data_IF_421337996219
#
_entry.id   IF_421337996219
#
_cell.length_a   1.000
_cell.length_b   1.000
_cell.length_c   1.000
_cell.angle_alpha   90.00
_cell.angle_beta   90.00
_cell.angle_gamma   90.00
#
_symmetry.space_group_name_H-M   'P 1'
#
loop_
_entity.id
_entity.type
_entity.pdbx_description
1 polymer ?
#
# COMPACT_ATOMS: atom_id res chain seq x y z
N UNK A 1 64.34 -29.54 -20.06
CA UNK A 1 64.48 -29.16 -21.80
C UNK A 1 63.49 -29.87 -23.05
N UNK A 2 62.87 -29.23 -23.35
CA UNK A 2 62.36 -29.74 -24.94
C UNK A 2 61.58 -28.92 -25.38
N UNK A 3 61.89 -27.80 -26.16
CA UNK A 3 60.56 -27.02 -27.10
C UNK A 3 60.47 -27.86 -28.23
N UNK A 4 59.38 -27.65 -28.90
CA UNK A 4 58.69 -27.80 -30.22
C UNK A 4 58.56 -28.66 -30.90
N UNK A 5 57.84 -29.35 -32.03
CA UNK A 5 56.54 -29.17 -32.83
C UNK A 5 55.72 -30.22 -33.23
N UNK A 6 54.64 -30.21 -33.62
CA UNK A 6 53.77 -30.42 -34.50
C UNK A 6 53.61 -31.80 -34.94
N UNK A 7 52.71 -32.83 -35.04
CA UNK A 7 51.90 -33.01 -36.05
C UNK A 7 50.89 -34.06 -36.20
N UNK A 8 49.26 -33.42 -36.53
CA UNK A 8 47.95 -34.12 -36.84
C UNK A 8 47.24 -35.10 -36.20
N UNK A 9 46.33 -34.91 -36.13
CA UNK A 9 44.76 -35.57 -36.08
C UNK A 9 43.89 -34.83 -34.88
N UNK A 10 42.04 -34.42 -35.08
CA UNK A 10 41.73 -34.38 -36.13
C UNK A 10 40.24 -33.82 -36.18
N UNK A 11 39.31 -33.56 -36.52
CA UNK A 11 38.27 -33.01 -37.21
C UNK A 11 37.23 -31.84 -36.75
N UNK A 12 37.09 -30.64 -37.23
CA UNK A 12 35.65 -30.10 -37.66
C UNK A 12 34.67 -30.01 -37.05
N UNK A 13 33.93 -28.87 -37.15
CA UNK A 13 33.41 -28.08 -38.35
C UNK A 13 33.52 -25.89 -37.60
N UNK A 14 34.20 -25.64 -38.67
CA UNK A 14 33.57 -24.17 -38.35
C UNK A 14 33.93 -23.61 -39.94
N UNK A 15 32.90 -22.78 -40.75
CA UNK A 15 32.88 -22.60 -41.86
C UNK A 15 31.63 -22.45 -42.72
N UNK A 16 31.54 -20.86 -43.66
CA UNK A 16 30.71 -20.32 -43.84
C UNK A 16 29.96 -19.36 -43.05
N UNK A 17 30.02 -17.99 -43.41
CA UNK A 17 30.93 -16.98 -44.42
C UNK A 17 30.83 -15.77 -43.80
N UNK A 18 31.53 -14.97 -43.67
CA UNK A 18 31.24 -13.51 -44.02
C UNK A 18 31.36 -13.13 -45.43
N UNK A 19 30.17 -12.21 -45.92
CA UNK A 19 30.56 -10.94 -46.78
C UNK A 19 29.01 -10.60 -47.37
N UNK A 20 29.27 -9.46 -46.49
CA UNK A 20 28.92 -8.14 -47.20
C UNK A 20 27.51 -7.38 -47.23
N UNK A 21 26.76 -6.27 -46.97
CA UNK A 21 26.27 -5.51 -47.55
C UNK A 21 25.64 -5.48 -49.06
N UNK A 22 24.25 -5.17 -48.86
CA UNK A 22 23.63 -3.84 -49.70
C UNK A 22 22.30 -3.71 -49.39
N UNK A 23 21.60 -2.39 -48.70
CA UNK A 23 20.68 -1.97 -48.89
C UNK A 23 19.54 -2.32 -48.03
N UNK A 24 18.67 -1.15 -47.21
CA UNK A 24 18.50 -0.87 -45.96
C UNK A 24 16.54 -1.26 -45.84
N UNK A 25 16.07 -1.43 -45.14
CA UNK A 25 14.43 -1.34 -44.81
C UNK A 25 14.62 -1.05 -43.47
N UNK A 26 13.23 0.14 -44.16
CA UNK A 26 12.19 0.58 -42.82
C UNK A 26 11.99 -0.44 -41.73
N UNK A 27 11.71 0.01 -40.62
CA UNK A 27 10.64 0.01 -39.47
C UNK A 27 9.42 -0.34 -40.14
N UNK A 28 8.31 -1.15 -40.08
CA UNK A 28 7.42 -1.04 -39.50
C UNK A 28 6.28 -3.10 -39.17
N UNK A 29 5.76 -3.08 -38.34
CA UNK A 29 4.79 -3.68 -38.19
C UNK A 29 4.69 -5.38 -38.87
N UNK A 30 4.81 -6.19 -38.39
CA UNK A 30 3.20 -7.24 -38.24
C UNK A 30 3.83 -8.50 -37.20
N UNK A 31 3.31 -8.73 -36.24
CA UNK A 31 2.82 -9.35 -35.44
C UNK A 31 2.28 -10.59 -36.48
N UNK A 32 2.80 -11.84 -36.50
CA UNK A 32 2.09 -12.74 -37.11
C UNK A 32 3.01 -13.94 -36.69
N UNK A 33 2.71 -14.81 -35.63
CA UNK A 33 2.52 -16.31 -35.16
C UNK A 33 4.20 -16.94 -34.76
N UNK A 34 4.54 -16.64 -34.48
CA UNK A 34 5.37 -17.80 -33.68
C UNK A 34 4.33 -18.84 -32.71
N UNK A 35 4.64 -19.71 -33.14
CA UNK A 35 3.82 -21.15 -32.60
C UNK A 35 4.01 -21.34 -31.35
N UNK A 36 3.13 -21.51 -30.63
CA UNK A 36 2.52 -21.75 -29.23
C UNK A 36 3.97 -22.65 -28.61
N UNK A 37 4.90 -22.67 -28.24
CA UNK A 37 5.59 -23.89 -27.46
C UNK A 37 4.90 -23.64 -25.66
N UNK A 38 4.88 -24.35 -25.16
CA UNK A 38 4.32 -25.18 -23.55
C UNK A 38 5.24 -24.21 -22.64
N UNK A 39 6.85 -24.15 -22.95
CA UNK A 39 7.69 -23.44 -22.52
C UNK A 39 7.21 -22.05 -22.66
N UNK A 40 7.01 -21.64 -23.67
CA UNK A 40 7.26 -19.85 -23.58
C UNK A 40 5.77 -19.68 -22.56
N UNK A 41 4.69 -20.46 -22.98
CA UNK A 41 3.54 -20.50 -21.98
C UNK A 41 3.95 -20.34 -20.33
N UNK A 42 4.57 -21.49 -19.98
CA UNK A 42 5.52 -21.41 -18.51
C UNK A 42 6.34 -20.14 -18.32
N UNK A 43 7.04 -19.82 -18.92
CA UNK A 43 7.57 -18.55 -18.86
C UNK A 43 6.98 -16.99 -19.09
N UNK A 44 6.06 -17.48 -19.79
CA UNK A 44 5.20 -15.72 -19.85
C UNK A 44 4.01 -15.97 -18.43
N UNK A 45 3.88 -17.16 -18.24
CA UNK A 45 2.73 -17.66 -17.01
C UNK A 45 3.91 -17.03 -15.76
N UNK A 46 5.01 -17.23 -15.41
CA UNK A 46 6.13 -17.26 -14.55
C UNK A 46 6.27 -15.69 -14.22
N UNK A 47 6.51 -14.93 -15.55
CA UNK A 47 6.33 -13.57 -15.76
C UNK A 47 5.06 -12.83 -15.58
N UNK A 48 4.00 -13.42 -15.97
CA UNK A 48 2.81 -12.71 -15.14
C UNK A 48 3.05 -13.30 -13.87
N UNK A 49 3.48 -14.53 -13.57
CA UNK A 49 3.25 -14.65 -12.00
C UNK A 49 4.19 -13.79 -10.80
N UNK A 50 5.12 -13.25 -11.77
CA UNK A 50 6.09 -11.99 -10.93
C UNK A 50 5.16 -10.81 -11.04
N UNK A 51 3.55 -10.20 -11.57
CA UNK A 51 3.68 -9.03 -11.71
C UNK A 51 2.77 -8.63 -10.35
N UNK A 52 2.97 -8.19 -9.40
CA UNK A 52 2.48 -7.71 -8.55
C UNK A 52 1.64 -8.76 -7.21
N UNK A 53 1.77 -8.97 -6.65
CA UNK A 53 1.13 -9.65 -5.02
C UNK A 53 0.21 -8.78 -5.26
N UNK A 54 -0.62 -8.11 -5.21
CA UNK A 54 -1.79 -7.31 -4.01
C UNK A 54 -1.32 -7.41 -2.78
N UNK A 55 -0.62 -6.89 -2.21
CA UNK A 55 -0.35 -6.51 -0.50
C UNK A 55 -2.03 -6.32 0.08
N UNK A 56 -2.68 -7.66 -0.21
CA UNK A 56 -3.89 -7.42 0.62
C UNK A 56 -4.02 -7.33 2.06
N UNK A 57 -3.73 -5.62 2.34
CA UNK A 57 -3.81 -5.04 3.70
C UNK A 57 -5.00 -5.57 4.46
N UNK A 58 -5.46 -7.08 4.76
CA UNK A 58 -6.03 -7.82 6.37
C UNK A 58 -6.11 -9.03 5.93
N UNK A 59 -6.58 -9.79 7.07
CA UNK A 59 -7.18 -11.36 7.22
C UNK A 59 -8.03 -12.15 5.94
N UNK A 60 -7.53 -13.06 5.82
CA UNK A 60 -8.47 -14.19 4.58
C UNK A 60 -9.75 -14.41 5.73
N UNK A 61 -10.59 -13.90 5.97
CA UNK A 61 -11.96 -14.58 6.32
C UNK A 61 -12.80 -14.92 5.45
N UNK A 62 -13.38 -16.52 6.18
CA UNK A 62 -14.66 -17.65 5.26
C UNK A 62 -15.54 -16.57 5.02
N UNK A 63 -15.84 -15.74 6.08
CA UNK A 63 -17.19 -14.59 5.67
C UNK A 63 -17.67 -13.55 5.39
N UNK A 64 -15.98 -13.03 5.27
CA UNK A 64 -16.18 -11.57 4.93
C UNK A 64 -16.18 -11.27 3.19
N UNK A 65 -15.87 -10.39 2.28
CA UNK A 65 -15.93 -10.70 1.02
C UNK A 65 -14.80 -10.21 0.78
N UNK A 66 -14.33 -10.03 -0.53
CA UNK A 66 -12.88 -9.30 -0.65
C UNK A 66 -12.85 -8.04 -0.50
N UNK A 67 -11.56 -7.37 0.36
CA UNK A 67 -11.69 -5.66 0.12
C UNK A 67 -11.50 -5.34 -1.13
N UNK A 68 -12.16 -3.63 -1.25
CA UNK A 68 -12.18 -3.04 -2.07
C UNK A 68 -11.50 -1.75 -1.92
N UNK A 69 -10.47 -1.55 -2.62
CA UNK A 69 -9.38 -0.56 -2.48
C UNK A 69 -9.51 0.62 -3.39
N UNK A 70 -9.14 1.57 -2.83
CA UNK A 70 -8.61 3.02 -3.58
C UNK A 70 -7.52 3.38 -3.23
N UNK A 71 -6.42 2.79 -3.53
CA UNK A 71 -5.01 3.15 -3.15
C UNK A 71 -4.22 3.60 -3.69
N UNK A 72 -3.16 4.31 -3.83
CA UNK A 72 -1.51 4.65 -4.42
C UNK A 72 -0.50 3.94 -3.20
N UNK A 73 0.44 3.29 -3.94
CA UNK A 73 1.52 2.29 -4.25
C UNK A 73 2.59 2.53 -4.55
N UNK A 74 3.80 2.89 -3.94
CA UNK A 74 5.30 2.25 -5.16
C UNK A 74 5.10 1.50 -5.07
N UNK A 75 6.08 1.51 -6.49
CA UNK A 75 6.99 0.29 -6.92
C UNK A 75 7.45 -0.62 -6.07
N UNK A 76 7.47 -2.05 -5.50
CA UNK A 76 8.00 -3.07 -4.35
C UNK A 76 9.48 -2.84 -5.25
N UNK A 77 10.19 -3.47 -4.47
CA UNK A 77 11.55 -4.25 -4.03
C UNK A 77 12.80 -4.08 -5.20
N UNK A 78 12.65 -2.61 -5.38
CA UNK A 78 14.02 -1.85 -6.46
C UNK A 78 15.24 -2.12 -4.63
N UNK A 79 16.32 -2.24 -5.59
CA UNK A 79 17.49 -2.14 -4.74
C UNK A 79 17.40 -0.78 -4.05
N UNK A 80 16.97 0.52 -4.89
CA UNK A 80 17.07 1.49 -4.47
C UNK A 80 16.04 2.22 -3.56
N UNK A 81 14.88 1.03 -3.58
CA UNK A 81 13.43 1.51 -2.89
C UNK A 81 13.78 1.28 -1.50
N UNK A 82 14.06 2.82 -0.49
CA UNK A 82 14.39 2.42 0.80
C UNK A 82 13.39 3.87 1.31
N UNK A 83 12.49 3.50 2.40
CA UNK A 83 11.47 4.45 2.85
C UNK A 83 11.42 4.35 4.73
N UNK A 84 11.48 5.43 4.98
CA UNK A 84 11.88 5.56 6.31
C UNK A 84 10.45 6.14 6.96
N UNK A 85 9.64 6.61 6.23
CA UNK A 85 8.10 7.39 7.24
C UNK A 85 7.47 7.49 6.12
N UNK A 86 6.21 8.07 6.44
CA UNK A 86 5.51 8.93 5.43
C UNK A 86 4.21 9.70 5.91
N UNK A 87 4.28 10.92 6.10
CA UNK A 87 3.60 11.97 6.33
C UNK A 87 2.39 12.24 5.80
N UNK A 88 1.00 12.53 5.85
CA UNK A 88 -0.54 12.37 5.49
C UNK A 88 -1.37 13.09 5.99
N UNK A 89 -1.98 14.28 5.26
CA UNK A 89 -3.03 14.81 5.80
C UNK A 89 -4.37 14.73 5.10
N UNK A 90 -5.68 13.69 6.18
CA UNK A 90 -6.69 12.99 5.16
C UNK A 90 -7.82 13.61 6.09
N UNK A 91 -9.11 13.91 5.36
CA UNK A 91 -9.99 14.18 5.66
C UNK A 91 -10.69 12.86 6.60
N UNK A 92 -11.42 13.05 8.08
CA UNK A 92 -12.07 11.77 8.78
C UNK A 92 -13.87 12.40 8.85
N UNK A 93 -14.27 11.31 8.62
CA UNK A 93 -16.03 10.98 8.17
C UNK A 93 -16.89 10.07 8.93
N UNK A 94 -17.85 10.38 9.34
CA UNK A 94 -18.67 9.92 10.44
C UNK A 94 -19.51 9.21 9.18
N UNK A 95 -19.99 7.96 9.34
CA UNK A 95 -20.99 7.48 8.58
C UNK A 95 -21.81 5.88 9.47
N UNK A 96 -22.94 5.52 9.31
CA UNK A 96 -23.71 4.81 10.25
C UNK A 96 -23.63 3.42 9.67
N UNK A 97 -22.60 2.65 9.77
CA UNK A 97 -22.22 1.19 9.09
C UNK A 97 -23.16 0.08 10.21
N UNK A 98 -23.23 -0.94 9.82
CA UNK A 98 -23.92 -1.89 10.67
C UNK A 98 -22.74 -3.15 10.91
N UNK A 99 -22.64 -3.74 11.96
CA UNK A 99 -21.99 -5.05 12.18
C UNK A 99 -21.62 -5.91 10.46
N UNK A 100 -21.02 -6.16 10.53
CA UNK A 100 -20.67 -6.89 9.23
C UNK A 100 -19.99 -5.99 8.17
N UNK A 101 -19.73 -4.78 8.14
CA UNK A 101 -19.45 -3.52 7.46
C UNK A 101 -18.40 -2.94 7.78
N UNK A 102 -17.20 -2.41 7.06
CA UNK A 102 -16.29 -1.85 7.62
C UNK A 102 -15.43 -0.86 6.62
N UNK A 103 -15.26 0.34 7.01
CA UNK A 103 -14.64 1.81 5.86
C UNK A 103 -13.01 1.99 6.81
N UNK A 104 -11.96 2.11 5.89
CA UNK A 104 -11.05 2.96 6.45
C UNK A 104 -10.11 3.27 5.63
N UNK A 105 -9.66 4.75 6.24
CA UNK A 105 -8.40 5.46 5.31
C UNK A 105 -7.07 4.66 6.28
N UNK A 106 -6.06 4.79 5.21
CA UNK A 106 -4.92 4.70 5.76
C UNK A 106 -4.02 4.83 4.88
N UNK A 107 -2.24 5.20 5.82
CA UNK A 107 -1.46 4.94 5.49
C UNK A 107 -0.79 3.66 5.62
N UNK A 108 -0.09 2.93 4.46
CA UNK A 108 0.70 1.64 5.01
C UNK A 108 1.99 1.76 4.95
N UNK A 109 3.32 1.31 5.55
CA UNK A 109 4.53 1.11 5.52
C UNK A 109 4.86 -0.24 5.93
N UNK A 110 5.46 -1.40 4.64
CA UNK A 110 5.73 -2.58 4.39
C UNK A 110 7.11 -2.84 3.83
N UNK A 111 7.56 -3.96 4.33
CA UNK A 111 8.75 -4.56 3.54
C UNK A 111 7.94 -6.13 3.23
N UNK A 112 8.18 -6.01 1.64
CA UNK A 112 7.56 -7.36 1.12
C UNK A 112 8.68 -8.91 1.08
N UNK A 113 9.96 -8.54 1.78
CA UNK A 113 10.57 -9.60 2.07
C UNK A 113 11.34 -9.80 1.09
N UNK A 114 10.82 -11.85 0.97
CA UNK A 114 11.78 -12.09 -0.15
C UNK A 114 10.74 -12.41 -1.43
N UNK A 115 9.35 -11.61 -1.24
CA UNK A 115 7.97 -11.88 -2.17
C UNK A 115 7.35 -13.20 -1.90
N UNK A 116 7.20 -13.83 -0.55
CA UNK A 116 5.68 -14.26 -0.13
C UNK A 116 5.55 -14.08 1.05
N UNK A 117 4.01 -14.10 1.26
CA UNK A 117 2.85 -13.87 2.14
C UNK A 117 3.79 -13.41 3.57
N UNK A 118 4.17 -14.76 3.76
CA UNK A 118 4.82 -14.87 5.19
C UNK A 118 6.11 -14.17 5.62
N UNK A 119 7.06 -13.85 4.78
CA UNK A 119 7.84 -12.79 4.91
C UNK A 119 7.26 -11.35 4.90
N UNK A 120 6.11 -11.01 4.80
CA UNK A 120 5.36 -9.70 4.83
C UNK A 120 5.08 -8.95 5.79
N UNK A 121 6.01 -7.91 6.35
CA UNK A 121 6.02 -7.22 7.34
C UNK A 121 5.31 -5.82 6.94
N UNK A 122 4.50 -5.78 8.03
CA UNK A 122 3.26 -4.41 7.60
C UNK A 122 3.10 -3.40 8.72
N UNK A 123 3.19 -2.09 8.72
CA UNK A 123 2.16 -1.15 9.24
C UNK A 123 1.43 -0.34 9.07
N UNK A 124 0.09 -0.63 9.76
CA UNK A 124 -0.68 0.25 9.07
C UNK A 124 -1.15 1.35 10.04
N UNK A 125 -1.65 2.38 9.96
CA UNK A 125 -2.13 3.84 10.66
C UNK A 125 -3.21 4.22 10.20
N UNK A 126 -4.57 4.82 10.48
CA UNK A 126 -5.45 5.56 10.00
C UNK A 126 -6.68 5.63 10.77
N UNK A 127 -7.74 5.83 10.21
CA UNK A 127 -9.53 5.70 10.87
C UNK A 127 -9.86 4.64 10.04
N UNK A 128 -10.61 3.75 10.77
CA UNK A 128 -11.65 3.11 10.40
C UNK A 128 -13.26 3.15 11.16
N UNK A 129 -14.07 2.93 10.79
CA UNK A 129 -15.60 2.72 11.02
C UNK A 129 -15.39 1.15 11.10
N UNK A 130 -15.36 0.65 11.94
CA UNK A 130 -15.62 -1.37 12.37
C UNK A 130 -16.59 -1.35 13.11
N UNK A 131 -17.94 -1.51 13.13
CA UNK A 131 -18.80 -1.94 13.98
C UNK A 131 -19.03 -3.33 14.78
N UNK A 132 -18.55 -4.12 13.52
CA UNK A 132 -18.15 -5.55 14.08
C UNK A 132 -17.20 -5.67 15.75
N UNK A 133 -16.31 -4.64 15.53
CA UNK A 133 -15.24 -4.25 16.57
C UNK A 133 -15.59 -3.72 17.83
N UNK A 134 -15.97 -2.59 17.65
CA UNK A 134 -15.96 -1.32 18.83
C UNK A 134 -17.73 -1.28 19.10
N UNK A 135 -18.44 -2.10 18.55
CA UNK A 135 -19.75 -2.11 18.96
C UNK A 135 -20.66 -0.84 18.72
N UNK A 136 -19.90 0.05 17.82
CA UNK A 136 -20.38 1.17 17.32
C UNK A 136 -19.91 1.65 16.27
N UNK A 137 -20.34 2.89 15.39
CA UNK A 137 -20.11 3.21 13.85
C UNK A 137 -19.32 4.59 13.96
N UNK A 138 -18.70 4.70 15.05
CA UNK A 138 -17.95 5.91 15.14
C UNK A 138 -16.51 5.79 14.06
N UNK A 139 -15.82 7.08 13.32
CA UNK A 139 -14.50 6.29 13.23
C UNK A 139 -13.58 6.40 14.84
N UNK A 140 -12.80 5.78 13.96
CA UNK A 140 -11.65 4.94 15.62
C UNK A 140 -10.19 5.13 14.23
N UNK A 141 -9.32 6.20 15.31
CA UNK A 141 -7.74 5.94 14.64
C UNK A 141 -7.36 4.65 15.81
N UNK A 142 -7.02 3.97 14.22
CA UNK A 142 -6.87 2.53 14.65
C UNK A 142 -5.25 2.33 14.07
N UNK A 143 -4.12 1.12 14.61
CA UNK A 143 -2.79 1.04 14.25
C UNK A 143 -3.27 -0.56 13.98
N UNK A 144 -2.13 -1.43 12.91
CA UNK A 144 -2.43 -2.89 13.06
C UNK A 144 -1.33 -2.88 12.55
N UNK A 145 -0.60 -4.28 12.52
CA UNK A 145 0.57 -4.52 11.94
C UNK A 145 1.02 -6.23 12.38
N UNK A 146 1.86 -6.38 11.32
CA UNK A 146 2.23 -7.87 11.23
C UNK A 146 3.58 -8.30 10.53
N UNK A 147 4.24 -9.21 11.03
CA UNK A 147 5.36 -9.84 11.04
C UNK A 147 5.63 -10.69 9.79
N UNK A 148 5.05 -11.89 9.18
CA UNK A 148 4.34 -12.59 8.67
C UNK A 148 3.10 -12.35 7.74
N UNK A 149 2.40 -11.77 7.43
CA UNK A 149 1.52 -11.71 6.26
C UNK A 149 0.25 -11.79 7.20
N UNK A 150 -0.32 -11.81 8.55
CA UNK A 150 -1.02 -12.36 9.32
C UNK A 150 -1.25 -13.86 9.67
N UNK A 151 -0.19 -14.40 9.06
CA UNK A 151 -0.16 -16.02 9.55
C UNK A 151 0.00 -16.66 11.19
N UNK A 152 0.86 -15.86 12.03
CA UNK A 152 0.99 -16.00 13.11
C UNK A 152 0.73 -14.64 14.29
N UNK A 153 1.29 -13.67 13.35
CA UNK A 153 1.53 -12.40 13.96
C UNK A 153 0.65 -11.65 13.83
N UNK A 154 0.18 -10.20 14.52
CA UNK A 154 -0.54 -9.12 13.96
C UNK A 154 -1.07 -8.67 15.41
N UNK A 155 -1.65 -7.70 15.22
CA UNK A 155 -2.34 -6.87 16.28
C UNK A 155 -3.06 -6.11 15.89
N UNK A 156 -4.45 -5.72 15.59
CA UNK A 156 -4.95 -4.53 15.56
C UNK A 156 -5.18 -3.49 17.00
N UNK A 157 -4.71 -2.93 16.89
CA UNK A 157 -5.19 -1.20 17.98
C UNK A 157 -4.15 -2.11 19.12
N UNK A 158 -4.05 -1.91 20.30
CA UNK A 158 -3.75 -2.25 21.59
C UNK A 158 -4.54 -3.72 22.03
N UNK A 159 -4.93 -4.25 21.15
CA UNK A 159 -5.87 -5.70 21.71
C UNK A 159 -4.39 -6.76 22.11
N UNK A 160 -3.55 -6.50 21.17
CA UNK A 160 -2.51 -7.55 22.43
C UNK A 160 -1.25 -6.82 22.11
N UNK A 161 -0.09 -6.67 22.88
CA UNK A 161 0.86 -6.81 22.73
C UNK A 161 1.57 -6.47 21.36
N UNK A 162 2.07 -5.15 21.04
CA UNK A 162 2.65 -4.59 20.45
C UNK A 162 3.14 -2.91 20.31
N UNK A 163 1.69 -2.47 19.90
CA UNK A 163 2.02 -0.84 20.16
C UNK A 163 2.23 -0.49 21.64
N UNK A 164 3.26 0.49 22.08
CA UNK A 164 4.00 0.93 23.08
C UNK A 164 3.31 2.35 23.33
N UNK A 165 2.19 3.04 23.60
CA UNK A 165 1.94 4.08 23.77
C UNK A 165 2.50 5.39 24.69
N UNK A 166 2.84 6.55 23.96
CA UNK A 166 3.32 7.56 24.37
C UNK A 166 2.78 8.21 25.50
N UNK A 167 4.16 8.22 26.70
CA UNK A 167 3.28 8.98 27.82
C UNK A 167 2.80 10.48 27.91
N UNK A 168 1.70 10.84 27.66
CA UNK A 168 1.08 12.13 27.38
C UNK A 168 0.35 12.62 25.75
N UNK A 169 0.25 11.07 25.80
CA UNK A 169 -0.27 10.93 24.20
C UNK A 169 -1.48 11.01 24.11
N UNK A 170 -2.61 12.52 23.30
CA UNK A 170 -3.42 12.91 23.52
C UNK A 170 -5.03 11.91 22.95
N UNK A 171 -4.38 11.02 22.39
CA UNK A 171 -4.85 9.80 21.74
C UNK A 171 -4.48 8.18 21.74
N UNK A 172 -5.56 7.15 21.55
CA UNK A 172 -4.54 5.77 21.72
C UNK A 172 -5.01 5.52 20.28
N UNK A 173 -4.58 4.24 19.87
CA UNK A 173 -5.42 3.47 19.06
C UNK A 173 -6.51 2.24 19.40
N UNK A 174 -7.67 2.77 18.44
CA UNK A 174 -8.78 2.12 19.59
C UNK A 174 -9.68 3.36 20.09
N UNK A 175 -9.09 4.74 19.87
CA UNK A 175 -10.22 5.84 20.89
C UNK A 175 -11.11 6.29 19.10
N UNK A 176 -12.00 6.77 19.36
CA UNK A 176 -13.24 8.02 19.00
C UNK A 176 -12.31 8.84 18.43
N UNK A 177 -12.55 9.25 17.59
CA UNK A 177 -12.31 10.70 16.77
C UNK A 177 -13.43 11.56 16.90
N UNK A 178 -12.97 12.46 17.34
CA UNK A 178 -13.83 13.56 17.47
C UNK A 178 -13.74 14.70 17.29
N UNK A 179 -13.96 16.03 17.21
CA UNK A 179 -15.08 16.02 15.61
C UNK A 179 -14.74 15.45 14.72
N UNK A 180 -15.89 15.09 13.44
CA UNK A 180 -15.56 14.78 12.05
C UNK A 180 -15.90 15.38 11.02
N UNK A 181 -16.12 15.23 9.92
CA UNK A 181 -16.15 16.07 8.60
C UNK A 181 -18.01 15.29 8.54
N UNK A 182 -18.32 16.22 7.60
CA UNK A 182 -19.55 15.75 7.45
C UNK A 182 -20.88 16.59 7.78
N UNK A 183 -21.03 16.78 9.11
CA UNK A 183 -22.28 17.32 9.86
C UNK A 183 -22.37 18.47 9.20
N UNK A 184 -24.06 18.87 9.16
CA UNK A 184 -24.62 19.93 9.00
C UNK A 184 -24.01 20.88 9.58
N UNK A 185 -23.67 22.02 8.47
CA UNK A 185 -23.18 23.51 9.12
C UNK A 185 -21.55 23.44 9.78
N UNK A 186 -21.46 22.13 10.17
CA UNK A 186 -19.42 21.63 10.76
C UNK A 186 -18.20 22.09 9.52
N UNK A 187 -17.41 22.07 10.22
CA UNK A 187 -16.47 22.03 8.73
C UNK A 187 -15.62 21.02 8.64
N UNK A 188 -14.84 20.69 7.43
CA UNK A 188 -14.08 19.75 7.18
C UNK A 188 -13.62 19.81 8.57
N UNK A 189 -12.74 18.31 9.04
CA UNK A 189 -12.02 18.18 10.27
C UNK A 189 -10.83 17.27 9.52
N UNK A 190 -9.59 17.67 9.67
CA UNK A 190 -8.41 16.82 8.92
C UNK A 190 -7.90 16.17 10.30
N UNK A 191 -7.23 14.91 9.73
CA UNK A 191 -5.92 14.68 10.59
C UNK A 191 -4.63 14.39 10.30
N UNK A 192 -3.49 14.89 10.77
CA UNK A 192 -2.53 14.08 9.87
C UNK A 192 -1.83 13.39 10.58
N UNK A 193 -1.57 12.50 9.79
CA UNK A 193 -0.97 11.12 10.37
C UNK A 193 0.83 10.76 10.08
N UNK A 194 1.63 10.36 10.69
CA UNK A 194 3.08 10.69 10.35
C UNK A 194 3.39 9.61 10.92
N UNK A 195 3.95 8.45 10.44
CA UNK A 195 4.70 7.05 10.56
C UNK A 195 6.26 7.19 10.29
N UNK A 196 6.90 7.40 10.95
CA UNK A 196 8.66 7.21 11.22
C UNK A 196 9.32 6.20 11.88
N UNK A 197 9.84 5.61 11.15
CA UNK A 197 11.34 4.65 11.89
C UNK A 197 12.31 6.03 12.22
N UNK A 198 12.52 5.65 13.91
CA UNK A 198 13.13 6.47 14.37
C UNK A 198 14.58 6.27 14.23
N UNK A 199 15.72 7.08 13.90
CA UNK A 199 16.83 6.31 13.48
C UNK A 199 17.74 6.17 15.03
N UNK A 200 17.43 6.49 16.27
CA UNK A 200 18.10 6.21 17.18
C UNK A 200 17.79 4.72 17.89
N UNK A 201 16.34 4.66 17.88
CA UNK A 201 16.22 3.24 18.53
C UNK A 201 15.89 2.45 17.93
N UNK A 202 15.16 3.17 16.21
CA UNK A 202 14.68 1.86 15.33
C UNK A 202 13.49 1.44 15.47
N UNK A 203 12.72 1.99 16.54
CA UNK A 203 11.51 1.75 16.54
C UNK A 203 10.52 2.59 15.88
N UNK A 204 9.56 2.18 14.97
CA UNK A 204 8.57 2.90 13.99
C UNK A 204 7.25 3.61 14.95
N UNK A 205 7.64 5.11 15.02
CA UNK A 205 7.10 6.23 15.50
C UNK A 205 5.85 6.40 15.02
N UNK A 206 4.49 6.46 15.75
CA UNK A 206 2.75 6.88 15.17
C UNK A 206 2.94 8.14 16.11
N UNK A 207 2.59 8.94 14.83
CA UNK A 207 1.73 10.57 15.18
C UNK A 207 0.87 10.63 14.47
N UNK A 208 -0.02 11.83 15.58
CA UNK A 208 -1.68 11.84 15.29
C UNK A 208 -1.64 13.24 15.32
N UNK A 209 -2.47 14.11 14.84
CA UNK A 209 -3.23 15.83 15.00
C UNK A 209 -4.25 15.47 14.34
N UNK A 210 -4.93 16.14 15.31
CA UNK A 210 -6.64 16.90 14.80
C UNK A 210 -6.38 18.38 14.29
N UNK A 211 -6.86 18.60 13.06
CA UNK A 211 -6.09 19.92 12.90
C UNK A 211 -5.36 20.41 12.93
N UNK A 212 -4.12 19.80 13.44
CA UNK A 212 -3.25 20.59 13.81
C UNK A 212 -1.49 19.30 13.54
N UNK A 213 -0.81 20.53 14.47
CA UNK A 213 0.58 19.65 14.42
C UNK A 213 0.54 18.48 14.83
N UNK A 214 1.15 17.06 14.55
CA UNK A 214 0.46 15.55 15.06
C UNK A 214 1.46 15.63 16.01
N UNK A 215 1.62 15.39 17.26
CA UNK A 215 2.32 14.79 18.35
C UNK A 215 2.37 13.17 18.38
N UNK A 216 3.06 12.83 19.17
CA UNK A 216 3.81 11.15 19.01
C UNK A 216 2.50 10.31 20.17
N UNK A 217 2.13 9.43 19.09
CA UNK A 217 0.64 8.91 20.26
C UNK A 217 1.71 7.26 20.86
N UNK A 218 2.62 6.99 20.32
CA UNK A 218 3.44 5.51 20.47
C UNK A 218 4.48 5.12 19.43
N UNK A 219 4.76 3.90 19.56
CA UNK A 219 5.50 3.20 18.70
C UNK A 219 5.56 1.94 18.83
N UNK A 220 5.48 1.15 17.64
CA UNK A 220 6.00 -0.02 17.35
C UNK A 220 7.59 -0.55 17.50
N UNK A 221 7.65 -1.38 18.67
CA UNK A 221 9.17 -1.42 18.70
C UNK A 221 9.73 -2.62 17.70
N UNK A 222 11.01 -2.05 17.28
CA UNK A 222 12.27 -2.22 16.04
C UNK A 222 11.46 -4.34 16.49
N UNK A 223 12.12 -4.66 17.56
CA UNK A 223 12.25 -6.03 17.83
C UNK A 223 10.64 -7.01 17.10
N UNK A 224 9.62 -6.41 17.15
CA UNK A 224 8.01 -7.00 16.41
C UNK A 224 8.87 -7.78 14.86
N UNK A 225 9.64 -6.61 14.51
CA UNK A 225 9.47 -6.83 12.71
C UNK A 225 10.86 -7.79 12.56
N UNK A 226 11.27 -8.52 11.56
CA UNK A 226 11.88 -8.90 10.73
C UNK A 226 13.12 -8.09 9.63
N UNK A 227 12.32 -7.61 8.70
CA UNK A 227 12.59 -6.60 7.39
C UNK A 227 12.29 -5.17 8.15
N UNK A 228 11.05 -4.55 8.41
CA UNK A 228 10.57 -3.21 8.84
C UNK A 228 12.15 -3.17 9.95
N UNK A 229 12.34 -4.21 10.98
CA UNK A 229 13.54 -3.96 11.42
C UNK A 229 14.82 -2.89 10.70
N UNK A 230 14.96 -3.49 9.98
CA UNK A 230 16.01 -2.21 9.46
C UNK A 230 15.38 -0.98 8.42
N UNK A 231 13.94 -1.24 7.55
CA UNK A 231 13.62 -0.01 6.70
C UNK A 231 12.22 -0.52 6.28
N UNK A 232 11.26 0.12 5.73
CA UNK A 232 10.91 -0.19 3.96
C UNK A 232 10.71 -0.40 3.03
N UNK A 233 10.55 -1.27 1.59
CA UNK A 233 10.92 -1.14 0.68
C UNK A 233 9.50 -0.85 -0.23
N UNK A 234 8.38 -0.68 0.51
CA UNK A 234 7.46 -0.33 0.19
C UNK A 234 6.24 0.15 0.80
N UNK A 235 5.69 1.32 0.49
CA UNK A 235 4.89 2.12 0.90
C UNK A 235 3.52 2.34 0.27
N UNK A 236 2.17 2.68 1.24
CA UNK A 236 1.04 3.09 0.15
C UNK A 236 0.12 4.03 1.27
N UNK A 237 -1.02 4.43 0.47
CA UNK A 237 -1.80 5.55 1.26
C UNK A 237 -3.41 5.15 0.25
N UNK A 238 -4.49 5.77 1.20
CA UNK A 238 -5.40 5.52 0.41
C UNK A 238 -6.66 5.00 1.22
N UNK A 239 -7.93 4.08 0.48
CA UNK A 239 -8.96 3.71 1.55
C UNK A 239 -9.37 2.25 1.07
N UNK A 240 -9.80 1.19 2.20
CA UNK A 240 -10.28 0.26 1.93
C UNK A 240 -11.55 0.16 2.17
N UNK A 241 -12.55 -0.30 1.48
CA UNK A 241 -13.79 -0.91 2.07
C UNK A 241 -14.03 -2.18 2.08
N UNK A 242 -14.52 -3.16 3.13
CA UNK A 242 -14.79 -4.53 3.36
C UNK A 242 -16.46 -4.55 3.93
N UNK A 243 -17.07 -6.06 3.27
CA UNK A 243 -18.01 -5.93 3.98
C UNK A 243 -17.90 -7.97 3.86
N UNK A 244 -19.42 -8.23 4.76
CA UNK A 244 -20.08 -9.71 4.54
C UNK A 244 -19.92 -9.93 3.65
N UNK A 245 -19.99 -11.33 2.80
CA UNK A 245 -20.61 -11.43 1.22
C UNK A 245 -22.08 -11.55 0.85
N UNK A 246 -22.77 -11.19 1.68
CA UNK A 246 -24.29 -10.93 1.96
C UNK A 246 -24.40 -9.45 2.14
N UNK A 247 -23.71 -8.58 2.38
CA UNK A 247 -24.17 -7.12 2.39
C UNK A 247 -23.12 -6.43 1.13
N UNK A 248 -24.05 -5.34 1.24
CA UNK A 248 -23.07 -4.39 0.03
C UNK A 248 -22.05 -3.76 1.19
N UNK A 249 -21.19 -3.09 0.20
CA UNK A 249 -19.42 -2.33 0.47
C UNK A 249 -20.53 -0.72 1.39
N UNK A 250 -19.82 -0.58 2.33
CA UNK A 250 -20.00 0.55 2.53
C UNK A 250 -19.76 2.16 1.99
N UNK A 251 -19.98 2.92 2.06
CA UNK A 251 -19.28 4.50 1.68
C UNK A 251 -17.52 4.70 2.06
N UNK A 252 -17.00 5.10 1.35
CA UNK A 252 -15.58 5.22 0.97
C UNK A 252 -15.58 6.58 1.25
N UNK A 253 -14.42 6.88 2.04
CA UNK A 253 -14.13 8.54 2.34
C UNK A 253 -15.60 9.39 2.86
N UNK A 254 -15.97 11.13 1.99
CA UNK A 254 -17.04 11.38 2.35
C UNK A 254 -18.00 9.98 1.99
N UNK A 255 -17.95 9.35 1.06
CA UNK A 255 -19.40 8.87 0.22
C UNK A 255 -19.15 9.62 -1.56
N UNK A 256 -18.60 10.34 -1.03
CA UNK A 256 -18.77 10.80 -2.45
C UNK A 256 -17.64 10.77 -3.38
N UNK A 257 -18.19 10.38 -4.72
CA UNK A 257 -16.96 9.91 -5.81
C UNK A 257 -16.52 11.19 -6.08
N UNK A 258 -14.95 11.52 -6.27
CA UNK A 258 -14.25 12.50 -7.34
C UNK A 258 -14.70 13.43 -8.09
N UNK A 259 -15.54 12.56 -8.68
CA UNK A 259 -15.95 13.32 -10.53
C UNK A 259 -17.68 12.94 -9.86
N UNK A 260 -18.16 12.62 -8.91
CA UNK A 260 -19.53 12.51 -8.76
C UNK A 260 -20.69 13.43 -8.72
N UNK A 261 -20.48 14.65 -8.90
CA UNK A 261 -21.22 16.03 -9.03
C UNK A 261 -21.45 16.49 -7.42
N UNK A 262 -22.56 17.16 -7.30
CA UNK A 262 -22.41 17.30 -5.55
C UNK A 262 -22.42 16.99 -4.75
N UNK A 263 -21.45 17.29 -3.78
CA UNK A 263 -20.78 17.15 -2.44
C UNK A 263 -19.26 17.36 -2.77
N UNK A 264 -18.44 17.34 -1.26
CA UNK A 264 -17.02 17.07 -1.65
C UNK A 264 -16.30 15.54 -1.52
N UNK A 265 -15.83 14.64 -2.53
CA UNK A 265 -15.46 13.55 -1.87
C UNK A 265 -13.60 14.02 -0.93
N UNK A 266 -13.23 12.89 -0.24
CA UNK A 266 -12.31 13.44 0.73
C UNK A 266 -11.21 13.59 -0.14
N UNK A 267 -10.34 13.76 0.81
CA UNK A 267 -8.80 14.12 0.77
C UNK A 267 -7.89 13.73 0.83
N UNK A 268 -6.96 13.51 0.43
CA UNK A 268 -5.39 13.78 0.67
C UNK A 268 -4.28 14.81 0.65
N UNK A 269 -3.78 15.00 1.77
CA UNK A 269 -3.09 16.48 1.37
C UNK A 269 -1.76 16.02 2.30
N UNK A 270 -0.84 17.14 1.76
CA UNK A 270 0.61 16.84 2.63
C UNK A 270 1.37 15.89 2.41
N UNK A 271 1.56 15.15 1.15
CA UNK A 271 1.35 13.81 1.00
C UNK A 271 3.21 13.79 0.55
N UNK A 272 4.19 13.19 1.70
CA UNK A 272 5.36 13.43 2.07
C UNK A 272 5.97 12.00 2.36
N UNK A 273 7.21 11.74 1.71
CA UNK A 273 8.26 10.48 2.16
C UNK A 273 8.95 10.73 3.12
N UNK A 274 9.22 9.92 4.06
CA UNK A 274 10.23 10.53 4.69
C UNK A 274 11.43 9.35 4.52
N UNK A 275 12.39 9.90 4.65
CA UNK A 275 14.22 9.77 4.30
C UNK A 275 14.87 9.42 5.95
N UNK A 276 16.04 8.26 5.74
CA UNK A 276 16.73 7.85 6.82
C UNK A 276 16.92 8.94 7.90
N UNK A 277 17.15 9.87 7.15
CA UNK A 277 17.45 11.00 8.07
C UNK A 277 16.54 12.14 8.75
N UNK A 278 15.38 11.45 8.29
CA UNK A 278 13.97 11.67 9.09
C UNK A 278 13.57 13.50 8.28
N UNK A 279 14.24 13.52 7.16
CA UNK A 279 13.89 14.34 6.04
C UNK A 279 12.34 14.37 5.52
N UNK A 280 11.61 15.51 5.22
CA UNK A 280 10.52 15.04 4.30
C UNK A 280 10.84 15.66 3.05
N UNK A 281 10.08 15.15 2.10
CA UNK A 281 10.27 14.85 0.22
C UNK A 281 8.43 14.74 0.12
N UNK A 282 8.15 16.01 -0.52
CA UNK A 282 6.35 15.71 -1.16
C UNK A 282 6.77 14.66 -2.37
N UNK A 283 5.65 13.81 -2.14
CA UNK A 283 5.27 13.04 -3.41
C UNK A 283 4.15 13.96 -4.32
N UNK A 284 5.07 14.04 -5.48
CA UNK A 284 4.93 15.40 -6.64
C UNK A 284 4.50 14.17 -7.77
N UNK A 285 5.38 12.91 -8.11
CA UNK A 285 4.73 12.50 -9.15
C UNK A 285 3.94 11.20 -9.09
N UNK A 286 3.08 10.88 -9.78
CA UNK A 286 1.61 9.74 -10.00
C UNK A 286 2.34 8.86 -9.35
N UNK A 287 1.93 8.09 -8.41
CA UNK A 287 2.44 6.54 -8.36
C UNK A 287 1.17 5.77 -8.74
N UNK A 288 1.79 4.48 -8.80
CA UNK A 288 0.88 3.49 -9.37
C UNK A 288 -0.51 3.21 -8.37
N UNK A 289 -1.68 2.80 -9.37
CA UNK A 289 -3.17 2.92 -8.36
C UNK A 289 -3.33 1.65 -8.15
N UNK A 290 -3.84 1.08 -7.39
CA UNK A 290 -5.00 -0.46 -7.04
C UNK A 290 -6.76 0.33 -6.61
N UNK A 291 -7.33 0.28 -8.01
CA UNK A 291 -8.41 0.07 -7.95
C UNK A 291 -8.91 -0.99 -8.21
N UNK A 292 -10.26 -1.39 -7.20
CA UNK A 292 -10.90 -2.72 -7.19
C UNK A 292 -12.18 -2.85 -8.15
N UNK A 293 -12.85 -1.80 -7.74
CA UNK A 293 -13.62 -1.28 -8.67
C UNK A 293 -14.53 0.31 -8.92
N UNK A 294 -13.62 0.84 -9.48
CA UNK A 294 -13.59 2.08 -9.97
C UNK A 294 -15.16 2.80 -10.23
N UNK A 295 -16.31 1.53 -10.58
CA UNK A 295 -17.29 2.39 -10.07
C UNK A 295 -18.02 2.88 -9.27
N UNK A 296 -17.55 2.00 -7.89
CA UNK A 296 -17.84 2.19 -6.71
C UNK A 296 -17.07 3.65 -5.93
N UNK A 297 -15.65 3.29 -6.26
CA UNK A 297 -14.95 3.51 -5.64
C UNK A 297 -13.29 4.26 -6.56
N UNK A 298 -13.67 5.31 -6.14
CA UNK A 298 -12.19 5.73 -6.78
C UNK A 298 -10.86 7.01 -5.90
N UNK A 299 -9.51 6.99 -6.48
CA UNK A 299 -8.88 7.63 -6.36
C UNK A 299 -8.32 8.46 -7.50
N UNK A 300 -8.38 9.73 -7.23
CA UNK A 300 -7.85 10.36 -8.99
C UNK A 300 -5.80 10.56 -8.64
N UNK A 301 -5.51 10.75 -9.95
CA UNK A 301 -4.13 10.39 -9.38
C UNK A 301 -3.51 11.98 -8.80
N UNK A 302 -2.41 11.93 -8.24
CA UNK A 302 -2.15 12.96 -7.28
C UNK A 302 -1.24 13.98 -7.96
N UNK A 303 -1.89 15.28 -7.55
CA UNK A 303 -1.24 16.25 -7.92
C UNK A 303 -0.93 17.01 -7.01
N UNK A 304 0.31 18.03 -7.04
CA UNK A 304 0.91 18.64 -6.05
C UNK A 304 0.91 18.29 -4.69
N UNK A 305 1.31 16.74 -4.75
CA UNK A 305 1.01 16.22 -3.08
C UNK A 305 -0.33 16.45 -2.19
N UNK A 306 -1.55 15.61 -3.33
CA UNK A 306 -3.14 15.76 -2.99
C UNK A 306 -3.37 14.88 -4.06
N UNK A 307 -4.51 13.93 -3.46
CA UNK A 307 -5.68 13.45 -4.47
C UNK A 307 -6.88 13.55 -3.69
N UNK A 308 -7.61 13.13 -4.44
CA UNK A 308 -9.33 13.08 -3.84
C UNK A 308 -9.87 11.56 -4.09
N UNK A 309 -10.47 11.05 -3.11
CA UNK A 309 -10.68 9.63 -3.08
C UNK A 309 -12.28 9.71 -2.53
N UNK A 310 -13.00 8.56 -3.09
CA UNK A 310 -14.58 8.24 -1.76
C UNK A 310 -15.01 7.59 -2.76
N UNK A 311 -16.36 6.85 -2.34
CA UNK A 311 -17.25 6.84 -3.53
C UNK A 311 -18.92 5.76 -2.88
N UNK A 312 -19.64 6.01 -3.02
CA UNK A 312 -20.79 5.56 -2.09
C UNK A 312 -20.93 4.48 -1.55
N UNK A 313 -20.38 3.09 -1.71
CA UNK A 313 -20.53 1.66 -1.48
C UNK A 313 -21.45 1.43 -2.67
N UNK A 314 -22.18 -0.03 -1.67
CA UNK A 314 -22.59 -0.32 -2.94
C UNK A 314 -22.38 -1.76 -3.19
N UNK A 315 -21.41 -1.69 -4.09
CA UNK A 315 -20.81 -3.22 -4.78
C UNK A 315 -21.26 -4.16 -3.66
N UNK A 316 -21.48 -4.91 -4.95
CA UNK A 316 -21.86 -6.58 -4.74
C UNK A 316 -20.69 -6.98 -5.50
#
# INVERSE_FOLDING_TARGET
MFRHTLLLGAIALCLLCHALHTEGVRLRSTIQELKEDGQTKRILTSLKSNSIEMIAFGEDSSSWGQPYYAVHQTTSGGPGDNYYGLHVTTDVYSHNLKPGQQTSTAIWVNHVGNGVKSSLNTISIGWHIYPEHYGDSHPHLYTDWTRDGYAQTGCLNMDCPGFIRANGAVIAPGDVIHPVSGVPGGRVQNITLRLLKDKTSGDWWVYYGLNGIPTGVGYFPRSLFTYLAEKANHVAFGAFVDAEKALPTPPMGSGVLPNGGKGHAASFTNLQLIDKDGNNSPIKANLPELITKAKCHSITHIDHSQCLYGGPGGCV
#
